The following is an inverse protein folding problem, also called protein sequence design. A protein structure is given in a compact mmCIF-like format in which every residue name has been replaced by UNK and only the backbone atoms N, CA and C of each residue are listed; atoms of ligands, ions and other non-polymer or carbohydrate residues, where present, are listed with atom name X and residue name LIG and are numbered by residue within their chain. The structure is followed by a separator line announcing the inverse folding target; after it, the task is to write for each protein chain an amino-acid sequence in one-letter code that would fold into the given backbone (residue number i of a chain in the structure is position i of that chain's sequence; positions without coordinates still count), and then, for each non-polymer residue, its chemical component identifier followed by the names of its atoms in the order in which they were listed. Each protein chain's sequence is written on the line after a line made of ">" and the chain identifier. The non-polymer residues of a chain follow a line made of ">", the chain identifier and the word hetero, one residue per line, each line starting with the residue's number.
data_IF_459137140822
#
_entry.id   IF_459137140822
#
_cell.length_a   1.000
_cell.length_b   1.000
_cell.length_c   1.000
_cell.angle_alpha   90.00
_cell.angle_beta   90.00
_cell.angle_gamma   90.00
#
_symmetry.space_group_name_H-M   'P 1'
#
loop_
_entity.id
_entity.type
_entity.pdbx_description
1 polymer ?
#
# COMPACT_ATOMS: atom_id res chain seq x y z
N UNK A 1 -0.89 18.20 -7.57
CA UNK A 1 -1.52 16.96 -8.36
C UNK A 1 -1.09 16.47 -9.30
N UNK A 2 -0.98 14.78 -8.91
CA UNK A 2 -0.47 14.42 -10.31
C UNK A 2 -1.25 13.54 -10.68
N UNK A 3 -1.76 13.27 -11.63
CA UNK A 3 -3.15 12.25 -12.39
C UNK A 3 -2.81 11.21 -13.07
N UNK A 4 -2.60 10.01 -13.08
CA UNK A 4 -3.02 9.12 -14.37
C UNK A 4 -3.96 8.27 -14.79
N UNK A 5 -4.29 8.36 -16.14
CA UNK A 5 -5.19 7.56 -16.49
C UNK A 5 -4.87 5.84 -16.37
N UNK A 6 -3.79 5.39 -15.86
CA UNK A 6 -3.81 4.34 -15.36
C UNK A 6 -4.54 3.92 -14.50
N UNK A 7 -4.95 2.62 -14.39
CA UNK A 7 -5.49 1.38 -13.27
C UNK A 7 -4.37 1.18 -11.89
N UNK A 8 -4.60 0.96 -11.09
CA UNK A 8 -3.86 0.71 -9.49
C UNK A 8 -3.58 -1.00 -9.79
N UNK A 9 -3.68 -1.55 -10.81
CA UNK A 9 -3.35 -2.83 -11.15
C UNK A 9 -1.93 -3.25 -12.18
N UNK A 10 -1.81 -1.95 -12.69
CA UNK A 10 -0.94 -1.57 -14.01
C UNK A 10 0.15 -1.37 -13.34
N UNK A 11 0.19 -0.45 -12.20
CA UNK A 11 1.04 0.16 -11.21
C UNK A 11 1.84 -0.05 -10.87
N UNK A 12 0.59 -1.62 -9.68
CA UNK A 12 1.69 -2.07 -8.80
C UNK A 12 2.34 -3.49 -10.00
N UNK A 13 2.56 -4.04 -11.27
CA UNK A 13 2.99 -4.60 -12.29
C UNK A 13 4.33 -3.83 -12.37
N UNK A 14 4.59 -2.50 -12.57
CA UNK A 14 4.91 -1.57 -12.93
C UNK A 14 6.38 -1.51 -11.54
N UNK A 15 5.73 -1.55 -10.72
CA UNK A 15 6.54 -0.93 -9.25
C UNK A 15 7.53 -2.37 -8.84
N UNK A 16 8.81 -1.64 -8.03
CA UNK A 16 9.71 -2.62 -7.65
C UNK A 16 8.54 -3.60 -6.34
N UNK A 17 8.61 -4.65 -6.38
CA UNK A 17 7.86 -5.51 -5.56
C UNK A 17 8.42 -5.72 -4.09
N UNK A 18 10.13 -5.27 -3.86
CA UNK A 18 10.94 -5.07 -3.27
C UNK A 18 10.81 -3.96 -1.94
N UNK A 19 9.89 -2.92 -2.84
CA UNK A 19 9.83 -1.12 -2.27
C UNK A 19 8.13 -0.91 -2.66
N UNK A 20 7.46 -1.94 -2.74
CA UNK A 20 6.13 -1.49 -2.97
C UNK A 20 5.16 -2.70 -2.54
N UNK A 21 3.88 -2.24 -1.36
CA UNK A 21 2.81 -3.14 -1.28
C UNK A 21 1.71 -2.69 -1.60
N UNK A 22 0.57 -3.59 -2.31
CA UNK A 22 -0.71 -3.23 -2.38
C UNK A 22 -1.14 -3.68 -1.52
N UNK A 23 -1.86 -2.43 -0.64
CA UNK A 23 -2.56 -2.29 0.62
C UNK A 23 -4.05 -2.30 0.63
N UNK A 24 -4.54 -2.30 -0.50
CA UNK A 24 -5.79 -2.22 -1.08
C UNK A 24 -6.60 -2.01 -2.56
N UNK A 25 -7.68 -2.46 -2.84
CA UNK A 25 -8.14 -2.14 -4.64
C UNK A 25 -7.66 -0.81 -4.76
N UNK A 26 -7.72 -0.05 -4.20
CA UNK A 26 -7.38 1.12 -4.42
C UNK A 26 -5.92 2.10 -4.38
N UNK A 27 -4.96 1.31 -3.38
CA UNK A 27 -3.85 1.74 -2.99
C UNK A 27 -2.46 0.85 -2.73
N UNK A 28 -1.87 1.10 -3.41
CA UNK A 28 -0.32 1.16 -3.05
C UNK A 28 0.31 1.49 -2.17
N UNK A 29 1.56 1.15 -1.21
CA UNK A 29 2.07 2.10 -0.30
C UNK A 29 3.73 1.63 -0.70
N UNK A 30 4.48 2.52 -0.62
CA UNK A 30 5.79 2.40 -0.11
C UNK A 30 6.16 1.80 1.10
N UNK A 31 6.84 0.60 0.73
CA UNK A 31 7.15 -0.15 2.00
C UNK A 31 7.89 0.57 3.52
N UNK A 32 8.95 1.54 2.70
CA UNK A 32 10.30 2.29 3.52
C UNK A 32 9.25 3.65 3.96
N UNK A 33 8.11 3.70 3.89
CA UNK A 33 7.56 5.42 3.97
C UNK A 33 6.80 4.65 4.93
N UNK A 34 6.07 3.12 5.60
CA UNK A 34 5.38 2.64 6.69
C UNK A 34 5.99 3.46 7.68
N UNK A 35 4.80 3.88 8.88
CA UNK A 35 5.79 4.27 9.89
C UNK A 35 5.18 3.27 11.19
N UNK A 36 3.88 2.97 10.52
CA UNK A 36 3.04 1.83 11.76
C UNK A 36 2.23 1.29 11.09
N UNK A 37 1.98 0.09 11.67
CA UNK A 37 0.42 -0.20 11.15
C UNK A 37 -0.71 -0.80 12.35
N UNK A 38 -1.57 0.07 12.77
CA UNK A 38 -2.82 0.14 12.82
C UNK A 38 -3.78 -0.40 12.34
N UNK A 39 -4.42 -2.25 13.16
CA UNK A 39 -4.72 -2.90 12.67
C UNK A 39 -5.06 -3.23 11.89
N UNK A 40 -6.20 -2.76 10.85
CA UNK A 40 -6.16 -2.58 9.42
C UNK A 40 -6.13 -0.81 8.48
N UNK A 41 -5.41 -0.40 9.45
CA UNK A 41 -4.54 0.54 8.86
C UNK A 41 -2.85 0.57 8.73
N UNK A 42 -2.22 1.29 7.66
CA UNK A 42 -1.29 1.86 7.85
C UNK A 42 -0.69 3.73 7.63
N UNK A 43 -0.28 3.78 8.52
CA UNK A 43 0.33 5.26 9.21
C UNK A 43 1.50 5.41 7.85
N UNK A 44 1.78 6.32 6.88
CA UNK A 44 2.44 6.89 6.43
C UNK A 44 2.28 8.87 6.98
N UNK A 45 3.33 9.17 8.09
CA UNK A 45 3.45 10.78 8.25
C UNK A 45 2.19 11.01 8.72
N UNK A 46 1.38 11.97 8.13
CA UNK A 46 -0.26 12.34 8.62
C UNK A 46 -1.18 11.62 7.92
N UNK A 47 -0.56 10.59 7.05
CA UNK A 47 -2.13 9.93 6.38
C UNK A 47 -2.08 8.03 6.88
N UNK A 48 -3.16 8.23 7.16
CA UNK A 48 -4.06 6.73 7.13
C UNK A 48 -4.63 6.11 5.50
N UNK A 49 -3.80 4.82 5.20
CA UNK A 49 -3.73 4.21 4.34
C UNK A 49 -4.73 2.79 4.81
N UNK A 50 -6.12 2.70 3.66
CA UNK A 50 -6.62 1.82 4.53
C UNK A 50 -6.07 0.38 3.69
N UNK A 51 -6.38 -0.92 4.55
CA UNK A 51 -5.76 -2.13 4.43
C UNK A 51 -7.19 -2.85 4.36
N UNK A 52 -7.05 -3.95 3.25
CA UNK A 52 -8.23 -4.68 2.52
C UNK A 52 -8.04 -5.61 3.13
N UNK A 53 -9.32 -6.58 3.16
CA UNK A 53 -9.07 -7.87 3.93
C UNK A 53 -8.32 -8.74 3.17
N UNK A 54 -8.50 -8.44 1.74
CA UNK A 54 -7.33 -9.46 1.25
C UNK A 54 -6.19 -9.10 1.17
N UNK A 55 -5.74 -7.93 1.38
CA UNK A 55 -4.47 -7.88 1.36
C UNK A 55 -3.98 -7.87 2.96
N UNK A 56 -4.57 -7.96 3.74
CA UNK A 56 -4.10 -7.87 4.82
C UNK A 56 -3.11 -8.87 5.53
N UNK A 57 -3.03 -10.26 5.32
CA UNK A 57 -2.15 -11.29 5.05
C UNK A 57 -0.85 -10.62 5.05
N UNK A 58 -0.72 -10.41 3.81
CA UNK A 58 0.32 -9.68 2.74
C UNK A 58 1.51 -8.71 3.46
N UNK A 59 0.27 -7.88 4.27
CA UNK A 59 1.00 -6.81 4.78
C UNK A 59 1.26 -7.07 6.34
N UNK A 60 0.84 -8.15 6.98
CA UNK A 60 1.14 -8.58 8.28
C UNK A 60 2.35 -9.67 8.38
N UNK A 61 3.21 -10.18 6.84
CA UNK A 61 3.93 -10.56 6.36
C UNK A 61 5.32 -9.56 6.62
N UNK A 62 4.91 -8.21 6.59
CA UNK A 62 5.83 -7.05 6.79
C UNK A 62 6.35 -6.67 8.20
N UNK A 63 5.64 -7.41 8.97
CA UNK A 63 6.30 -7.39 10.56
C UNK A 63 6.92 -8.58 10.85
#
# INVERSE_FOLDING_TARGET
>A
MIVSPQKISNLEQLLPKTNFIRTHKSFIAAKNKIKQIEGNRILIDAYKVPIGQTYKENIMMLL
#
